data_IF_476098895052
#
_entry.id   IF_476098895052
#
_cell.length_a   1.000
_cell.length_b   1.000
_cell.length_c   1.000
_cell.angle_alpha   90.00
_cell.angle_beta   90.00
_cell.angle_gamma   90.00
#
_symmetry.space_group_name_H-M   'P 1'
#
loop_
_entity.id
_entity.type
_entity.pdbx_description
1 polymer ?
#
# COMPACT_ATOMS: atom_id res chain seq x y z
N UNK A 1 8.88 -0.29 4.12
CA UNK A 1 8.53 0.44 2.75
C UNK A 1 7.39 0.79 2.78
N UNK A 2 6.20 -0.44 2.96
CA UNK A 2 4.64 0.45 2.56
C UNK A 2 4.35 1.52 3.39
N UNK A 3 4.66 1.54 5.03
CA UNK A 3 4.82 2.81 5.98
C UNK A 3 5.21 3.81 5.89
N UNK A 4 5.95 4.12 4.56
CA UNK A 4 6.35 5.75 4.04
C UNK A 4 5.50 5.96 2.66
N UNK A 5 5.34 5.20 1.92
CA UNK A 5 4.08 5.18 1.09
C UNK A 5 2.47 5.51 2.08
N UNK A 6 2.20 4.58 2.95
CA UNK A 6 1.15 5.15 4.06
C UNK A 6 1.26 6.71 4.55
N UNK A 7 2.36 6.84 5.22
CA UNK A 7 2.73 7.94 5.27
C UNK A 7 2.47 9.08 4.71
N UNK A 8 3.24 9.54 3.36
CA UNK A 8 3.26 10.76 2.51
C UNK A 8 1.95 10.51 1.65
N UNK A 9 1.10 9.22 1.59
CA UNK A 9 -0.35 9.42 0.76
C UNK A 9 -1.52 9.94 2.06
N UNK A 10 -1.35 9.45 3.29
CA UNK A 10 -2.51 10.01 4.46
C UNK A 10 -2.06 11.99 4.49
N UNK A 11 -0.79 12.28 4.60
CA UNK A 11 -0.27 13.99 4.95
C UNK A 11 -1.16 14.62 3.91
N UNK A 12 -0.87 13.69 2.45
CA UNK A 12 -1.58 14.43 1.03
C UNK A 12 -3.24 14.25 1.21
N UNK A 13 -3.86 13.72 2.22
CA UNK A 13 -5.18 13.46 2.15
C UNK A 13 -5.94 14.25 2.84
N UNK A 14 -5.05 14.40 4.97
CA UNK A 14 -5.45 15.15 5.61
C UNK A 14 -5.02 16.52 5.21
N UNK A 15 -4.14 16.86 4.64
CA UNK A 15 -3.57 18.58 4.51
C UNK A 15 -3.81 18.92 3.60
N UNK A 16 -4.25 18.32 2.76
CA UNK A 16 -4.45 19.37 1.48
C UNK A 16 -5.83 18.67 0.57
N UNK A 17 -6.49 17.41 1.29
CA UNK A 17 -7.74 17.42 0.77
C UNK A 17 -8.66 17.54 1.35
N UNK A 18 -8.26 17.41 2.92
CA UNK A 18 -9.76 17.40 4.04
C UNK A 18 -9.42 18.76 4.65
N UNK A 19 -8.00 19.18 4.66
CA UNK A 19 -7.87 20.72 5.60
C UNK A 19 -7.41 21.73 4.78
N UNK A 20 -8.09 21.33 3.51
CA UNK A 20 -8.15 22.74 2.27
C UNK A 20 -7.02 23.76 2.45
N UNK A 21 -6.07 23.39 2.68
CA UNK A 21 -4.59 24.20 2.22
C UNK A 21 -3.88 24.11 1.25
N UNK A 22 -3.94 25.31 0.74
CA UNK A 22 -3.27 25.61 -0.80
C UNK A 22 -2.23 25.10 -1.11
N UNK A 23 -2.12 24.50 -2.79
CA UNK A 23 -1.10 23.88 -2.83
C UNK A 23 0.71 24.21 -2.61
N UNK A 24 0.84 25.80 -2.80
CA UNK A 24 2.03 26.21 -1.94
C UNK A 24 2.09 25.92 -0.66
N UNK A 25 1.56 25.49 0.46
CA UNK A 25 1.40 25.83 1.57
C UNK A 25 2.34 24.89 1.81
N UNK A 26 3.26 24.47 2.91
CA UNK A 26 4.00 23.36 3.15
C UNK A 26 3.34 22.76 4.57
N UNK A 27 3.72 21.28 4.39
CA UNK A 27 3.47 20.56 5.28
C UNK A 27 4.97 19.76 5.72
N UNK A 28 6.02 19.77 6.76
CA UNK A 28 6.78 19.84 7.12
C UNK A 28 8.00 19.91 6.59
N UNK A 29 7.71 21.15 5.99
CA UNK A 29 8.92 21.93 4.81
C UNK A 29 8.87 21.68 3.09
N UNK A 30 7.63 20.53 3.17
CA UNK A 30 7.37 20.16 1.58
C UNK A 30 5.86 20.65 1.45
N UNK A 31 5.78 20.88 0.37
CA UNK A 31 4.50 21.09 -0.24
C UNK A 31 4.04 20.10 -0.84
N UNK A 32 2.51 20.55 -1.48
CA UNK A 32 1.67 18.85 -2.25
C UNK A 32 2.56 18.46 -3.12
N UNK A 33 2.93 19.34 -4.32
CA UNK A 33 3.45 18.37 -5.17
C UNK A 33 5.09 17.67 -4.69
N UNK A 34 5.11 18.02 -3.69
CA UNK A 34 6.98 17.71 -3.09
C UNK A 34 6.29 16.40 -2.53
N UNK A 35 4.72 16.15 -2.14
CA UNK A 35 4.87 15.25 -1.06
C UNK A 35 4.07 13.95 -1.97
N UNK A 36 2.83 14.52 -3.49
CA UNK A 36 3.30 13.71 -4.80
C UNK A 36 4.17 12.98 -4.88
N UNK A 37 5.26 13.77 -5.51
CA UNK A 37 6.49 13.11 -5.74
C UNK A 37 7.16 11.96 -5.11
N UNK A 38 6.92 12.32 -3.26
CA UNK A 38 7.39 11.07 -2.60
C UNK A 38 6.36 10.28 -2.00
N UNK A 39 5.45 10.13 -1.89
CA UNK A 39 4.83 8.78 -2.77
C UNK A 39 4.30 8.19 -3.84
N UNK A 40 4.67 9.22 -4.91
CA UNK A 40 5.15 8.21 -6.51
C UNK A 40 6.42 7.34 -6.21
N UNK A 41 7.46 8.29 -5.26
CA UNK A 41 8.57 7.31 -5.58
C UNK A 41 8.15 6.13 -4.76
N UNK A 42 7.92 6.89 -3.38
CA UNK A 42 7.92 5.22 -2.45
C UNK A 42 7.04 4.34 -3.04
N UNK A 43 6.04 4.48 -3.84
CA UNK A 43 5.31 3.54 -4.54
C UNK A 43 5.95 2.36 -5.32
N UNK A 44 6.80 3.22 -6.22
CA UNK A 44 7.62 2.50 -7.24
C UNK A 44 8.32 1.80 -6.55
N UNK A 45 9.38 2.03 -5.65
CA UNK A 45 10.04 1.19 -5.06
C UNK A 45 9.58 0.00 -4.12
N UNK A 46 8.41 0.27 -3.61
CA UNK A 46 7.40 -0.86 -3.04
C UNK A 46 6.64 -1.54 -3.96
N UNK A 47 6.69 -1.58 -5.46
CA UNK A 47 6.04 -2.29 -6.07
C UNK A 47 7.46 -3.20 -6.59
N UNK A 48 8.24 -2.90 -6.63
CA UNK A 48 9.87 -3.41 -6.59
C UNK A 48 10.18 -4.61 -5.43
N UNK A 49 10.02 -4.17 -4.38
CA UNK A 49 10.19 -4.89 -3.06
C UNK A 49 9.27 -5.99 -2.97
N UNK A 50 7.85 -5.78 -3.24
CA UNK A 50 6.84 -6.50 -3.20
C UNK A 50 7.13 -7.60 -4.39
N UNK A 51 7.49 -7.11 -5.12
CA UNK A 51 7.57 -8.11 -6.47
C UNK A 51 8.70 -9.40 -6.26
N UNK A 52 9.88 -8.76 -5.74
CA UNK A 52 10.84 -9.73 -4.98
C UNK A 52 10.19 -10.34 -4.14
N UNK A 53 9.45 -9.92 -3.02
CA UNK A 53 8.58 -10.62 -1.92
C UNK A 53 7.95 -11.78 -2.18
N UNK A 54 7.21 -11.24 -3.17
CA UNK A 54 6.16 -12.44 -3.83
C UNK A 54 6.97 -13.59 -4.83
N UNK A 55 7.82 -13.10 -5.38
CA UNK A 55 8.83 -13.90 -6.41
C UNK A 55 9.62 -15.35 -5.10
N UNK A 56 9.71 -14.76 -4.40
CA UNK A 56 10.63 -15.65 -3.49
C UNK A 56 9.50 -16.14 -2.54
N UNK A 57 8.38 -16.30 -2.74
CA UNK A 57 6.95 -16.88 -2.30
C UNK A 57 6.42 -17.49 -3.00
N UNK A 58 6.89 -17.95 -4.03
CA UNK A 58 6.21 -18.36 -5.12
C UNK A 58 5.63 -20.02 -5.09
N UNK A 59 6.67 -20.67 -4.24
CA UNK A 59 5.92 -21.97 -4.01
C UNK A 59 4.77 -22.06 -3.25
N UNK A 60 5.33 -20.88 -2.08
CA UNK A 60 3.78 -21.04 -0.75
C UNK A 60 2.32 -20.61 -1.77
N UNK A 61 2.84 -19.49 -2.44
CA UNK A 61 1.42 -19.04 -3.26
C UNK A 61 0.85 -20.12 -4.15
N UNK A 62 1.93 -20.59 -4.74
CA UNK A 62 1.18 -22.11 -5.39
C UNK A 62 0.23 -22.87 -4.91
N UNK A 63 1.07 -23.32 -3.63
CA UNK A 63 -0.10 -24.20 -2.53
C UNK A 63 -1.08 -23.26 -2.00
N UNK A 64 -1.52 -22.42 -2.09
CA UNK A 64 -2.95 -21.93 -1.60
C UNK A 64 -3.78 -21.99 -2.71
N UNK A 65 -3.41 -22.32 -3.91
CA UNK A 65 -4.33 -22.71 -5.40
C UNK A 65 -5.17 -23.81 -4.61
N UNK A 66 -4.39 -24.50 -4.07
CA UNK A 66 -4.93 -25.97 -4.09
C UNK A 66 -6.40 -25.96 -3.25
N UNK A 67 -7.24 -25.82 -3.60
CA UNK A 67 -9.06 -25.33 -2.97
C UNK A 67 -8.72 -25.62 -1.50
N UNK A 68 -8.34 -27.18 -1.41
CA UNK A 68 -8.24 -27.86 0.43
C UNK A 68 -7.67 -26.32 1.01
N UNK A 69 -6.30 -25.85 0.77
CA UNK A 69 -5.40 -25.50 1.60
C UNK A 69 -5.81 -24.32 1.92
N UNK A 70 -6.75 -23.18 1.22
CA UNK A 70 -7.06 -22.21 1.53
C UNK A 70 -8.50 -22.27 2.43
N UNK A 71 -9.09 -23.23 2.54
CA UNK A 71 -10.68 -23.60 3.24
C UNK A 71 -10.06 -24.19 5.01
N UNK A 72 -9.25 -24.85 4.61
CA UNK A 72 -7.95 -25.08 6.22
C UNK A 72 -7.14 -23.92 6.44
N UNK A 73 -6.63 -23.11 5.97
CA UNK A 73 -6.09 -21.76 6.23
C UNK A 73 -6.49 -21.54 7.95
N UNK A 74 -4.83 -21.04 8.38
CA UNK A 74 -5.15 -20.54 9.29
C UNK A 74 -5.14 -18.78 9.47
N UNK A 75 -5.69 -18.10 10.63
CA UNK A 75 -5.60 -16.83 10.29
C UNK A 75 -4.66 -15.65 9.80
N UNK A 76 -3.20 -16.76 9.90
CA UNK A 76 -2.18 -15.65 9.79
C UNK A 76 -1.92 -15.95 8.12
N UNK A 77 -2.32 -16.95 7.76
CA UNK A 77 -2.40 -16.93 6.15
C UNK A 77 -4.12 -16.58 5.15
N UNK A 78 -5.00 -16.26 5.88
CA UNK A 78 -5.99 -15.43 5.51
C UNK A 78 -5.52 -13.88 5.31
N UNK A 79 -5.49 -13.51 6.97
CA UNK A 79 -4.81 -11.88 6.81
C UNK A 79 -3.24 -11.79 5.45
N UNK A 80 -2.76 -12.84 5.39
CA UNK A 80 -1.89 -12.64 4.33
C UNK A 80 -1.86 -12.80 2.80
N UNK A 81 -3.16 -13.28 2.83
CA UNK A 81 -4.12 -13.76 1.21
C UNK A 81 -4.68 -11.73 1.51
N UNK A 82 -5.61 -11.70 2.13
CA UNK A 82 -6.61 -10.74 2.44
C UNK A 82 -4.81 -9.69 1.45
N UNK A 83 -3.96 -9.26 2.94
CA UNK A 83 -2.88 -8.42 2.53
C UNK A 83 -2.45 -8.36 1.11
N UNK A 84 -2.58 -9.72 0.51
CA UNK A 84 -1.50 -9.80 -1.13
C UNK A 84 -3.05 -9.04 -2.23
N UNK A 85 -4.33 -9.49 -2.10
CA UNK A 85 -5.68 -8.84 -2.42
C UNK A 85 -5.64 -7.27 -2.50
N UNK A 86 -5.85 -7.33 -1.45
CA UNK A 86 -5.96 -5.52 -1.04
C UNK A 86 -4.57 -5.06 -1.57
N UNK A 87 -3.28 -5.30 -1.50
CA UNK A 87 -1.86 -4.69 -1.93
C UNK A 87 -2.28 -4.39 -3.62
N UNK A 88 -2.77 -5.61 -4.26
CA UNK A 88 -3.16 -5.60 -5.98
C UNK A 88 -4.21 -4.71 -6.24
N UNK A 89 -5.21 -4.49 -5.69
CA UNK A 89 -6.39 -3.89 -5.99
C UNK A 89 -5.56 -2.25 -5.92
N UNK A 90 -5.25 -2.33 -4.73
CA UNK A 90 -4.74 -0.66 -4.27
C UNK A 90 -3.56 -0.20 -5.33
N UNK A 91 -2.83 -1.34 -5.95
CA UNK A 91 -1.78 -0.54 -7.09
C UNK A 91 -2.54 -0.44 -7.96
N UNK A 92 -3.49 -0.96 -8.33
CA UNK A 92 -4.51 -1.39 -9.82
C UNK A 92 -4.91 0.45 -9.84
N UNK A 93 -5.84 0.47 -8.93
CA UNK A 93 -6.51 1.53 -8.22
C UNK A 93 -5.58 2.98 -8.58
N UNK A 94 -4.86 2.90 -7.84
CA UNK A 94 -3.41 3.89 -8.38
C UNK A 94 -2.90 4.09 -9.10
N UNK A 95 -2.32 3.06 -9.74
CA UNK A 95 -1.60 3.09 -11.27
C UNK A 95 -2.75 3.87 -12.55
N UNK A 96 -3.87 3.48 -12.41
CA UNK A 96 -4.79 3.95 -13.55
C UNK A 96 -5.04 5.09 -12.95
N UNK A 97 -4.95 5.84 -11.57
CA UNK A 97 -5.11 6.90 -11.15
C UNK A 97 -4.13 8.42 -11.97
N UNK A 98 -2.93 7.62 -11.69
CA UNK A 98 -1.78 8.24 -12.31
C UNK A 98 -2.03 8.01 -13.58
N UNK A 99 -2.14 7.30 -14.32
CA UNK A 99 -2.39 7.36 -15.84
C UNK A 99 -3.21 7.94 -16.90
N UNK A 100 -4.44 8.27 -16.04
CA UNK A 100 -5.66 8.04 -17.14
C UNK A 100 -6.35 9.78 -16.56
N UNK A 101 -5.82 10.41 -15.38
CA UNK A 101 -6.20 11.22 -15.05
C UNK A 101 -5.40 12.31 -14.79
N UNK A 102 -5.49 13.39 -15.65
CA UNK A 102 -4.61 14.78 -15.93
C UNK A 102 -4.74 15.04 -14.20
N UNK A 103 -3.47 16.33 -14.25
CA UNK A 103 -3.01 16.71 -12.53
C UNK A 103 -4.23 17.10 -12.37
N UNK A 104 -4.87 17.94 -12.86
CA UNK A 104 -5.35 19.22 -12.35
C UNK A 104 -7.12 18.36 -12.28
N UNK A 105 -7.31 17.12 -12.52
CA UNK A 105 -8.62 15.95 -12.84
C UNK A 105 -8.03 15.50 -11.97
N UNK A 106 -7.23 14.88 -11.19
CA UNK A 106 -6.88 13.95 -10.03
C UNK A 106 -7.83 14.14 -8.51
N UNK A 107 -7.94 15.41 -8.32
CA UNK A 107 -8.88 16.18 -7.34
C UNK A 107 -10.17 16.18 -7.13
N UNK A 108 -10.83 15.85 -8.46
CA UNK A 108 -11.92 15.23 -9.03
C UNK A 108 -12.92 14.37 -9.49
N UNK A 109 -12.10 13.50 -9.64
CA UNK A 109 -12.23 12.04 -9.86
C UNK A 109 -12.57 11.40 -8.79
N UNK A 110 -13.53 11.71 -8.02
CA UNK A 110 -13.92 11.39 -6.87
C UNK A 110 -13.77 9.74 -5.77
N UNK A 111 -14.34 8.96 -7.40
CA UNK A 111 -14.73 7.67 -6.71
C UNK A 111 -13.89 6.88 -6.49
N UNK A 112 -12.90 7.02 -7.93
CA UNK A 112 -11.70 6.44 -8.36
C UNK A 112 -10.50 6.57 -6.89
N UNK A 113 -10.61 7.81 -6.54
CA UNK A 113 -9.24 8.06 -5.59
C UNK A 113 -9.79 7.65 -4.03
N UNK A 114 -10.86 7.90 -4.01
CA UNK A 114 -11.40 7.64 -2.76
C UNK A 114 -11.70 6.00 -2.22
N UNK A 115 -11.82 5.09 -3.60
CA UNK A 115 -11.73 3.63 -3.21
C UNK A 115 -9.82 3.51 -3.00
N UNK A 116 -9.37 3.99 -3.78
CA UNK A 116 -7.84 3.86 -3.51
C UNK A 116 -7.34 4.47 -1.63
N UNK A 117 -7.88 5.82 -1.43
CA UNK A 117 -7.41 5.38 0.03
C UNK A 117 -7.86 4.81 1.15
N UNK A 118 -9.43 4.70 0.57
CA UNK A 118 -10.12 3.25 1.77
C UNK A 118 -9.37 2.07 1.50
N UNK A 119 -8.93 1.61 0.69
CA UNK A 119 -8.18 0.14 0.43
C UNK A 119 -6.85 0.99 0.96
N UNK A 120 -6.14 1.94 0.61
CA UNK A 120 -4.83 2.26 1.40
C UNK A 120 -4.44 1.97 2.88
N UNK A 121 -5.82 2.57 3.64
CA UNK A 121 -5.87 2.03 5.18
C UNK A 121 -6.18 1.03 5.23
N UNK A 122 -6.77 0.28 4.51
CA UNK A 122 -7.07 -1.20 5.02
C UNK A 122 -5.38 -1.97 4.83
N UNK A 123 -5.66 -1.74 3.69
CA UNK A 123 -3.96 -2.41 3.30
C UNK A 123 -2.41 -2.22 4.43
N UNK A 124 -2.71 -0.95 4.79
CA UNK A 124 -1.58 -0.18 6.37
C UNK A 124 -2.11 -1.22 7.22
N UNK A 125 -3.35 -1.41 7.76
CA UNK A 125 -3.39 -1.86 8.66
C UNK A 125 -3.34 -3.91 8.24
N UNK A 126 -3.58 -4.73 7.80
CA UNK A 126 -3.12 -5.37 7.45
C UNK A 126 -1.74 -5.87 7.39
N UNK A 127 -0.64 -4.37 6.49
CA UNK A 127 0.33 -4.89 7.11
C UNK A 127 0.91 -4.95 8.25
N UNK A 128 0.47 -4.09 9.13
CA UNK A 128 0.61 -3.87 10.66
C UNK A 128 0.78 -5.53 10.90
N UNK A 129 -0.46 -5.89 10.87
CA UNK A 129 -0.97 -7.33 10.99
C UNK A 129 0.39 -8.42 10.42
N UNK A 130 0.54 -8.61 8.92
CA UNK A 130 1.22 -9.67 9.18
C UNK A 130 3.11 -9.26 9.26
N UNK A 131 3.26 -7.99 9.53
CA UNK A 131 4.70 -7.99 10.12
C UNK A 131 4.81 -8.10 11.39
N UNK A 132 3.96 -8.14 12.43
CA UNK A 132 3.87 -8.59 14.26
C UNK A 132 3.56 -10.04 14.04
N UNK A 133 2.74 -10.47 13.15
CA UNK A 133 3.12 -11.80 13.17
C UNK A 133 3.98 -12.39 12.03
N UNK A 134 5.04 -12.05 11.61
CA UNK A 134 6.09 -12.83 10.86
C UNK A 134 7.65 -11.97 11.50
N UNK A 135 7.77 -11.11 12.63
CA UNK A 135 8.57 -10.31 13.12
C UNK A 135 9.31 -11.67 14.11
N UNK A 136 8.84 -12.51 14.84
CA UNK A 136 9.54 -13.40 15.16
C UNK A 136 10.48 -14.65 14.25
N UNK A 137 9.81 -14.98 13.17
CA UNK A 137 10.86 -15.27 12.05
C UNK A 137 11.61 -14.50 11.70
N UNK A 138 11.81 -13.31 11.38
CA UNK A 138 12.87 -12.62 11.26
C UNK A 138 13.65 -12.39 12.10
N UNK A 139 13.69 -12.35 13.55
CA UNK A 139 14.25 -11.78 14.53
C UNK A 139 15.30 -13.01 14.72
N UNK A 140 14.72 -14.49 14.49
CA UNK A 140 15.21 -15.25 14.12
C UNK A 140 16.36 -15.76 13.43
N UNK A 141 16.31 -15.63 12.16
CA UNK A 141 16.71 -15.26 11.10
C UNK A 141 18.13 -14.42 11.21
N UNK A 142 17.76 -13.22 12.02
CA UNK A 142 18.98 -12.48 11.86
C UNK A 142 20.08 -12.60 13.46
N UNK A 143 19.60 -13.62 14.39
CA UNK A 143 20.03 -13.47 15.48
C UNK A 143 21.25 -15.47 15.34
N UNK A 144 21.03 -15.49 14.01
CA UNK A 144 21.68 -16.66 14.07
C UNK A 144 23.21 -16.09 12.35
#
# INVERSE_FOLDING_TARGET
MVANKAFSGLLIAIYYHAGDLLDEATVLKVNSSGWLYLHKLTAVISLLGITIHVLLHTRWIKMLFKKKTLRSANKTTKITVSLLIAFIATSLTGIICWLTLPAHVRLEAFEIAEIYEKIGIILTVLFIFHFVNHWRWIARKFSN
#
